data_IF_852039025671
#
_entry.id   IF_852039025671
#
_cell.length_a   1.000
_cell.length_b   1.000
_cell.length_c   1.000
_cell.angle_alpha   90.00
_cell.angle_beta   90.00
_cell.angle_gamma   90.00
#
_symmetry.space_group_name_H-M   'P 1'
#
loop_
_entity.id
_entity.type
_entity.pdbx_description
1 polymer ?
#
# COMPACT_ATOMS: atom_id res chain seq x y z
N UNK A 1 7.84 2.80 -14.50
CA UNK A 1 7.73 1.56 -13.37
C UNK A 1 8.20 2.80 -12.06
N UNK A 2 7.24 2.44 -11.05
CA UNK A 2 7.41 3.49 -10.02
C UNK A 2 7.68 2.39 -8.47
N UNK A 3 8.50 2.49 -7.99
CA UNK A 3 8.80 1.57 -6.71
C UNK A 3 8.66 2.45 -5.16
N UNK A 4 7.96 1.88 -4.66
CA UNK A 4 7.64 2.84 -2.95
C UNK A 4 7.86 2.02 -1.88
N UNK A 5 8.41 2.01 -0.81
CA UNK A 5 8.35 1.36 0.29
C UNK A 5 8.12 2.28 1.22
N UNK A 6 7.01 2.05 2.71
CA UNK A 6 6.52 2.68 3.50
C UNK A 6 6.63 1.80 4.80
N UNK A 7 7.16 2.39 6.09
CA UNK A 7 7.40 2.04 7.21
C UNK A 7 6.53 2.52 7.89
N UNK A 8 5.04 1.77 8.28
CA UNK A 8 3.84 2.49 8.90
C UNK A 8 3.55 2.31 10.33
N UNK A 9 4.45 1.73 11.12
CA UNK A 9 4.72 1.67 12.71
C UNK A 9 3.29 1.01 13.24
N UNK A 10 2.98 0.29 12.44
CA UNK A 10 1.86 -0.92 13.15
C UNK A 10 0.37 0.19 12.82
N UNK A 11 0.36 1.40 12.40
CA UNK A 11 -1.12 1.76 11.90
C UNK A 11 -1.86 1.20 11.07
N UNK A 12 -2.88 1.62 11.05
CA UNK A 12 -4.15 1.82 10.26
C UNK A 12 -3.63 3.33 9.29
N UNK A 13 -4.47 2.87 8.09
CA UNK A 13 -4.74 4.48 7.21
C UNK A 13 -5.15 5.25 7.93
N UNK A 14 -4.26 6.30 7.93
CA UNK A 14 -5.19 7.67 8.58
C UNK A 14 -5.14 8.52 7.43
N UNK A 15 -4.33 8.34 6.44
CA UNK A 15 -4.62 9.43 5.04
C UNK A 15 -4.48 9.28 3.99
N UNK A 16 -4.63 9.98 3.21
CA UNK A 16 -4.79 9.65 1.52
C UNK A 16 -3.14 9.31 1.09
N UNK A 17 -2.74 8.77 0.17
CA UNK A 17 -1.46 8.67 0.00
C UNK A 17 -1.07 9.25 -1.41
N UNK A 18 -2.24 9.89 -2.27
CA UNK A 18 -2.37 10.54 -3.57
C UNK A 18 -0.92 11.19 -3.95
N UNK A 19 -0.46 12.09 -2.97
CA UNK A 19 1.08 12.76 -3.06
C UNK A 19 2.28 11.83 -3.27
N UNK A 20 2.13 10.50 -2.62
CA UNK A 20 3.31 9.62 -2.78
C UNK A 20 3.30 9.03 -3.57
N UNK A 21 2.17 8.66 -4.37
CA UNK A 21 1.71 7.93 -5.21
C UNK A 21 2.00 8.18 -6.73
N UNK A 22 1.11 9.73 -7.02
CA UNK A 22 0.51 10.62 -8.11
C UNK A 22 1.68 11.80 -8.64
N UNK A 23 2.85 11.84 -7.40
CA UNK A 23 3.17 13.12 -7.54
C UNK A 23 4.33 12.62 -8.93
N UNK A 24 3.60 12.23 -10.18
CA UNK A 24 4.63 12.50 -11.21
C UNK A 24 3.95 13.17 -12.25
N UNK A 25 4.66 13.76 -13.09
CA UNK A 25 4.16 14.53 -14.90
C UNK A 25 3.96 13.53 -15.80
N UNK A 26 4.18 12.21 -15.62
CA UNK A 26 3.91 10.76 -15.91
C UNK A 26 3.38 10.39 -15.04
N UNK A 27 2.26 9.20 -15.42
CA UNK A 27 1.55 7.98 -14.74
C UNK A 27 2.57 6.91 -14.93
N UNK A 28 3.25 6.37 -13.91
CA UNK A 28 3.80 4.83 -14.31
C UNK A 28 2.68 3.54 -14.56
N UNK A 29 3.33 2.59 -15.92
CA UNK A 29 2.18 1.68 -16.00
C UNK A 29 2.25 0.37 -14.93
N UNK A 30 3.49 0.13 -13.84
CA UNK A 30 3.70 -1.03 -12.89
C UNK A 30 4.06 -0.05 -11.47
N UNK A 31 3.06 -0.19 -10.74
CA UNK A 31 3.48 0.50 -9.41
C UNK A 31 3.95 -0.79 -8.59
N UNK A 32 5.21 -0.75 -7.77
CA UNK A 32 5.70 -2.16 -6.80
C UNK A 32 5.81 -0.86 -5.48
N UNK A 33 4.90 -1.96 -4.62
CA UNK A 33 4.71 -1.04 -3.43
C UNK A 33 4.84 -2.09 -2.23
N UNK A 34 6.01 -1.47 -1.46
CA UNK A 34 6.27 -2.27 -0.16
C UNK A 34 5.95 -1.56 1.32
N UNK A 35 5.08 -2.46 2.46
CA UNK A 35 4.99 -2.57 3.31
C UNK A 35 6.11 -2.42 4.22
N UNK A 36 6.41 -1.94 5.45
CA UNK A 36 7.09 -2.60 6.72
C UNK A 36 6.38 -1.97 7.96
N UNK A 37 6.68 -2.90 8.94
CA UNK A 37 5.88 -2.89 10.83
C UNK A 37 4.33 -2.79 9.99
N UNK A 38 3.69 -3.48 9.08
CA UNK A 38 2.37 -3.11 8.92
C UNK A 38 1.89 -3.76 10.22
N UNK A 39 1.50 -4.87 10.79
CA UNK A 39 1.15 -5.28 12.25
C UNK A 39 2.65 -5.94 12.82
N UNK A 40 1.95 -5.17 14.48
CA UNK A 40 3.41 -5.32 15.38
C UNK A 40 2.35 -6.15 16.77
N UNK A 41 1.55 -6.69 16.23
CA UNK A 41 1.16 -7.72 17.44
C UNK A 41 1.57 -8.84 17.19
N UNK A 42 1.86 -9.09 18.70
CA UNK A 42 2.39 -10.96 18.58
C UNK A 42 1.33 -12.15 17.88
N UNK A 43 0.53 -11.82 17.87
CA UNK A 43 -0.47 -12.68 16.69
C UNK A 43 0.13 -12.60 15.91
N UNK A 44 -0.33 -11.39 15.26
CA UNK A 44 0.98 -11.44 13.47
C UNK A 44 1.73 -12.24 13.42
N UNK A 45 3.00 -11.79 14.55
CA UNK A 45 4.42 -12.69 14.22
C UNK A 45 4.38 -13.93 14.66
N UNK A 46 3.09 -14.67 15.47
CA UNK A 46 3.37 -15.76 15.41
C UNK A 46 2.47 -16.95 14.79
N UNK A 47 1.53 -16.12 14.31
CA UNK A 47 0.56 -16.84 12.96
C UNK A 47 0.94 -16.75 11.61
N UNK A 48 1.56 -15.50 11.27
CA UNK A 48 2.12 -14.72 10.15
C UNK A 48 0.49 -14.55 9.53
N UNK A 49 -0.19 -14.41 9.77
CA UNK A 49 -1.48 -13.48 9.90
C UNK A 49 -1.85 -12.13 10.61
N UNK A 50 -2.21 -11.60 9.27
CA UNK A 50 -2.90 -10.20 9.42
C UNK A 50 -4.05 -9.69 9.22
N UNK A 51 -5.17 -9.01 9.87
CA UNK A 51 -6.00 -8.29 9.21
C UNK A 51 -5.88 -7.14 9.17
N UNK A 52 -4.25 -6.45 9.25
CA UNK A 52 -3.98 -4.93 8.76
C UNK A 52 -3.99 -4.99 6.98
N UNK A 53 -3.17 -6.18 6.17
CA UNK A 53 -3.52 -6.26 5.02
C UNK A 53 -4.09 -5.35 3.71
N UNK A 54 -6.03 -5.81 3.75
CA UNK A 54 -6.58 -5.07 3.92
C UNK A 54 -6.51 -3.57 3.06
N UNK A 55 -6.90 -3.41 4.37
CA UNK A 55 -7.05 -1.87 4.61
C UNK A 55 -5.98 -0.52 3.82
N UNK A 56 -4.54 -1.65 3.62
CA UNK A 56 -3.42 -0.82 3.16
C UNK A 56 -3.86 -1.07 1.88
N UNK A 57 -4.63 -2.24 1.41
CA UNK A 57 -3.97 -2.47 -0.34
C UNK A 57 -5.41 -1.40 -0.69
N UNK A 58 -6.68 -1.14 -0.03
CA UNK A 58 -8.01 -0.63 -0.45
C UNK A 58 -7.44 1.08 -0.43
N UNK A 59 -6.50 1.17 0.45
CA UNK A 59 -6.12 2.39 0.29
C UNK A 59 -5.02 2.80 -0.82
N UNK A 60 -4.23 1.78 -1.29
CA UNK A 60 -3.60 2.25 -2.28
C UNK A 60 -4.38 2.41 -3.42
N UNK A 61 -5.22 1.02 -3.71
CA UNK A 61 -6.07 0.94 -5.15
C UNK A 61 -6.97 2.38 -5.03
N UNK A 62 -7.54 3.05 -4.21
CA UNK A 62 -8.45 3.95 -3.76
C UNK A 62 -7.73 4.97 -4.48
N UNK A 63 -6.24 5.30 -4.16
CA UNK A 63 -5.39 6.17 -4.65
C UNK A 63 -4.80 5.91 -6.07
N UNK A 64 -4.66 4.41 -6.70
CA UNK A 64 -4.37 4.79 -7.76
C UNK A 64 -5.58 4.34 -8.82
N UNK A 65 -6.74 4.73 -8.72
CA UNK A 65 -7.42 4.85 -9.19
C UNK A 65 -8.32 6.27 -9.56
N UNK A 66 -7.64 7.07 -9.11
CA UNK A 66 -7.98 8.14 -9.34
C UNK A 66 -6.77 9.09 -10.80
N UNK A 67 -5.90 7.72 -10.93
CA UNK A 67 -4.94 8.22 -11.52
C UNK A 67 -4.88 7.18 -12.80
N UNK A 68 -5.37 6.23 -13.07
CA UNK A 68 -6.14 5.38 -14.02
C UNK A 68 -6.20 4.01 -13.68
N UNK A 69 -6.69 3.22 -14.61
CA UNK A 69 -6.90 1.81 -14.58
C UNK A 69 -6.17 1.19 -13.82
N UNK A 70 -5.90 0.74 -12.77
CA UNK A 70 -4.76 -0.27 -12.04
C UNK A 70 -6.05 -1.62 -11.44
N UNK A 71 -5.11 -2.88 -11.78
CA UNK A 71 -5.07 -3.69 -11.31
C UNK A 71 -3.89 -4.41 -10.42
N UNK A 72 -4.08 -4.94 -9.58
CA UNK A 72 -3.44 -5.69 -8.37
C UNK A 72 -3.54 -7.19 -9.36
N UNK A 73 -1.91 -7.28 -9.47
CA UNK A 73 -1.30 -8.97 -9.69
C UNK A 73 -1.48 -9.57 -8.42
N UNK A 74 -2.12 -10.77 -8.58
CA UNK A 74 -2.39 -12.12 -7.47
C UNK A 74 -0.93 -12.37 -7.21
N UNK A 75 -0.03 -12.66 -6.56
CA UNK A 75 0.96 -13.40 -6.14
C UNK A 75 0.36 -15.23 -6.22
#
# INVERSE_FOLDING_TARGET
LFCGTWNVNGQYPIQRVDKWLVYQETIPDIFAIGFQELDLSPEALLRNETSREEPWIDLVESSLKMAGKFKKVKK
#
